data_IF_849702865681
#
_entry.id   IF_849702865681
#
_cell.length_a   1.000
_cell.length_b   1.000
_cell.length_c   1.000
_cell.angle_alpha   90.00
_cell.angle_beta   90.00
_cell.angle_gamma   90.00
#
_symmetry.space_group_name_H-M   'P 1'
#
loop_
_entity.id
_entity.type
_entity.pdbx_description
1 polymer ?
#
# COMPACT_ATOMS: atom_id res chain seq x y z
N UNK A 1 10.08 -11.79 11.06
CA UNK A 1 10.19 -12.43 10.20
C UNK A 1 8.66 -12.89 9.55
N UNK A 2 8.69 -13.27 8.43
CA UNK A 2 7.44 -13.24 7.68
C UNK A 2 6.91 -14.67 8.72
N UNK A 3 6.99 -15.35 9.72
CA UNK A 3 6.39 -16.10 10.59
C UNK A 3 5.63 -14.82 11.86
N UNK A 4 5.96 -13.66 11.64
CA UNK A 4 5.38 -13.00 12.58
C UNK A 4 4.13 -11.76 12.44
N UNK A 5 4.13 -12.17 10.78
CA UNK A 5 2.73 -11.04 10.14
C UNK A 5 1.82 -12.04 10.34
N UNK A 6 0.59 -11.35 10.19
CA UNK A 6 -0.78 -12.66 10.89
C UNK A 6 -2.11 -12.86 9.77
N UNK A 7 -2.08 -13.96 10.04
CA UNK A 7 -2.61 -15.35 9.14
C UNK A 7 -4.61 -15.00 9.03
N UNK A 8 -4.84 -14.95 8.19
CA UNK A 8 -4.53 -15.52 7.12
C UNK A 8 -3.66 -14.51 5.77
N UNK A 9 -3.42 -14.20 4.97
CA UNK A 9 -2.58 -13.57 4.25
C UNK A 9 -2.78 -13.96 2.63
N UNK A 10 -3.14 -12.97 2.26
CA UNK A 10 -3.00 -13.15 0.92
C UNK A 10 -1.94 -11.84 0.02
N UNK A 11 -1.13 -12.15 -0.82
CA UNK A 11 -0.64 -11.41 -1.41
C UNK A 11 -0.51 -11.34 -3.07
N UNK A 12 -1.04 -9.85 -3.83
CA UNK A 12 -1.31 -9.74 -4.81
C UNK A 12 -0.04 -9.30 -5.60
N UNK A 13 0.58 -9.93 -6.33
CA UNK A 13 1.54 -9.41 -7.12
C UNK A 13 1.45 -9.24 -8.31
N UNK A 14 0.97 -7.45 -9.03
CA UNK A 14 0.73 -6.89 -9.88
C UNK A 14 1.37 -7.04 -11.09
N UNK A 15 2.47 -7.15 -11.14
CA UNK A 15 3.39 -7.69 -11.80
C UNK A 15 3.62 -9.15 -12.82
N UNK A 16 2.82 -9.61 -12.06
CA UNK A 16 2.93 -11.16 -12.60
C UNK A 16 2.22 -11.45 -13.61
N UNK A 17 2.24 -12.46 -14.49
CA UNK A 17 0.93 -13.05 -15.40
C UNK A 17 0.31 -13.59 -14.52
N UNK A 18 -1.44 -13.41 -15.10
CA UNK A 18 -2.47 -13.74 -14.09
C UNK A 18 -3.07 -12.89 -12.80
N UNK A 19 -1.66 -11.12 -12.76
CA UNK A 19 -2.59 -10.46 -12.29
C UNK A 19 -4.26 -10.21 -12.80
N UNK A 20 -4.85 -9.82 -11.61
CA UNK A 20 -6.04 -8.59 -11.71
C UNK A 20 -6.22 -8.14 -12.44
N UNK A 21 -5.40 -7.22 -12.46
CA UNK A 21 -4.87 -6.07 -12.94
C UNK A 21 -4.07 -5.92 -14.13
N UNK A 22 -4.78 -5.80 -15.67
CA UNK A 22 -3.84 -5.28 -16.64
C UNK A 22 -2.48 -4.90 -16.79
N UNK A 23 -1.70 -4.80 -17.53
CA UNK A 23 -0.28 -4.45 -17.22
C UNK A 23 -0.47 -3.06 -17.81
N UNK A 24 -1.39 -2.65 -18.84
CA UNK A 24 -1.47 -1.01 -19.06
C UNK A 24 -1.94 -0.40 -18.54
N UNK A 25 -2.35 -1.01 -17.03
CA UNK A 25 -3.25 -0.18 -16.45
C UNK A 25 -2.27 0.49 -14.94
N UNK A 26 -2.99 1.50 -14.81
CA UNK A 26 -1.71 2.30 -13.57
C UNK A 26 -1.99 1.19 -12.44
N UNK A 27 -0.94 0.87 -11.41
CA UNK A 27 -1.02 -0.29 -10.20
C UNK A 27 -0.12 -0.19 -9.39
N UNK A 28 -0.12 -0.44 -7.87
CA UNK A 28 0.79 -0.76 -7.31
C UNK A 28 1.49 -1.92 -7.53
N UNK A 29 3.40 -1.93 -7.21
CA UNK A 29 3.67 -3.39 -7.16
C UNK A 29 3.06 -4.92 -6.82
N UNK A 30 2.46 -4.33 -5.37
CA UNK A 30 1.99 -5.56 -4.52
C UNK A 30 0.28 -4.60 -4.11
N UNK A 31 -0.43 -5.71 -4.00
CA UNK A 31 -1.23 -6.02 -2.47
C UNK A 31 -1.39 -6.90 -1.45
N UNK A 32 -1.38 -6.21 0.04
CA UNK A 32 -1.30 -7.30 0.78
C UNK A 32 -2.51 -6.78 1.82
N UNK A 33 -3.04 -8.16 2.13
CA UNK A 33 -4.74 -8.39 2.66
C UNK A 33 -4.05 -9.71 3.87
N UNK A 34 -4.44 -9.42 5.21
CA UNK A 34 -4.41 -10.03 6.10
C UNK A 34 -5.36 -10.00 7.09
N UNK A 35 -5.15 -11.09 7.92
CA UNK A 35 -5.70 -10.56 9.27
C UNK A 35 -5.50 -10.63 10.45
N UNK A 36 -5.11 -9.65 11.20
CA UNK A 36 -4.67 -9.63 12.71
C UNK A 36 -5.09 -10.25 13.43
N UNK A 37 -4.32 -11.14 14.57
CA UNK A 37 -4.97 -11.84 15.87
C UNK A 37 -5.75 -11.29 16.47
N UNK A 38 -6.25 -10.04 16.09
CA UNK A 38 -6.99 -9.35 17.12
C UNK A 38 -8.66 -9.28 16.26
N UNK A 39 -8.64 -10.11 15.02
CA UNK A 39 -9.71 -10.13 13.98
C UNK A 39 -10.14 -8.73 13.21
N UNK A 40 -8.86 -7.64 13.09
CA UNK A 40 -9.14 -6.62 12.24
C UNK A 40 -8.32 -7.18 11.31
N UNK A 41 -9.13 -6.82 10.01
CA UNK A 41 -8.36 -7.13 8.85
C UNK A 41 -6.96 -6.02 8.24
N UNK A 42 -6.43 -6.27 7.72
CA UNK A 42 -4.73 -5.15 6.71
C UNK A 42 -5.23 -5.18 5.55
N UNK A 43 -4.77 -4.14 5.27
CA UNK A 43 -5.00 -4.15 3.78
C UNK A 43 -3.61 -2.85 3.62
N UNK A 44 -2.81 -3.01 2.63
CA UNK A 44 -1.89 -2.58 2.49
C UNK A 44 -1.54 -2.22 0.81
N UNK A 45 -1.84 -1.60 0.07
CA UNK A 45 -0.75 -1.51 -1.26
C UNK A 45 0.33 -0.86 -1.16
N UNK A 46 1.25 -1.77 -1.69
CA UNK A 46 2.56 -1.04 -1.73
C UNK A 46 2.98 -1.36 -3.07
N UNK A 47 3.74 0.18 -3.07
CA UNK A 47 4.75 0.39 -4.05
C UNK A 47 6.52 0.70 -3.79
N UNK A 48 6.99 0.06 -4.71
CA UNK A 48 8.69 0.45 -4.38
C UNK A 48 9.53 0.70 -5.51
N UNK A 49 10.05 1.97 -4.87
CA UNK A 49 10.93 3.02 -6.05
C UNK A 49 12.02 2.36 -5.70
N UNK A 50 12.74 2.20 -7.15
CA UNK A 50 14.41 1.61 -7.28
C UNK A 50 15.16 3.17 -7.11
N UNK A 51 14.60 4.04 -8.02
CA UNK A 51 15.20 5.19 -8.27
C UNK A 51 14.32 6.71 -7.67
N UNK A 52 14.38 7.72 -8.14
CA UNK A 52 13.60 9.26 -7.43
C UNK A 52 12.56 8.71 -7.68
N UNK A 53 11.61 8.96 -6.42
CA UNK A 53 10.25 8.91 -6.16
C UNK A 53 9.68 10.25 -6.72
N UNK A 54 8.17 9.79 -7.19
CA UNK A 54 7.71 10.73 -7.67
C UNK A 54 6.46 10.75 -7.23
N UNK A 55 6.09 11.83 -6.02
CA UNK A 55 4.71 11.74 -5.01
C UNK A 55 3.22 11.49 -6.03
N UNK A 56 3.18 12.14 -7.24
CA UNK A 56 1.71 12.22 -8.16
C UNK A 56 1.84 10.63 -8.79
N UNK A 57 3.13 10.13 -9.21
CA UNK A 57 3.32 8.85 -9.44
C UNK A 57 2.81 7.56 -8.79
N UNK A 58 3.29 7.81 -7.68
CA UNK A 58 3.70 6.69 -6.29
C UNK A 58 1.60 6.80 -6.10
N UNK A 59 1.22 7.95 -5.88
CA UNK A 59 -0.24 8.31 -5.44
C UNK A 59 -1.24 7.56 -6.28
N UNK A 60 -1.16 7.68 -7.63
CA UNK A 60 -2.03 7.35 -8.33
C UNK A 60 -1.77 5.47 -8.47
N UNK A 61 -0.87 4.98 -8.13
CA UNK A 61 -0.28 3.67 -7.87
C UNK A 61 -1.06 3.15 -7.05
N UNK A 62 -0.27 3.67 -5.63
CA UNK A 62 -1.16 2.91 -4.87
C UNK A 62 -3.01 3.46 -4.65
N UNK A 63 -3.43 4.38 -4.78
CA UNK A 63 -4.93 4.83 -5.25
C UNK A 63 -5.11 3.48 -6.47
N UNK A 64 -4.71 2.89 -7.01
CA UNK A 64 -5.44 1.92 -8.12
C UNK A 64 -5.59 0.46 -7.08
N UNK A 65 -4.04 0.20 -6.46
CA UNK A 65 -4.11 -0.72 -5.42
C UNK A 65 -5.07 -0.72 -4.18
N UNK A 66 -5.94 0.23 -3.80
CA UNK A 66 -6.49 0.68 -3.11
C UNK A 66 -7.62 0.41 -3.56
N UNK A 67 -8.36 0.96 -4.55
CA UNK A 67 -9.73 0.43 -5.16
C UNK A 67 -9.60 -0.72 -5.72
N UNK A 68 -8.54 -1.41 -6.09
CA UNK A 68 -8.18 -3.19 -6.14
C UNK A 68 -8.83 -3.68 -4.63
N UNK A 69 -8.31 -3.23 -3.54
CA UNK A 69 -8.73 -3.86 -2.62
C UNK A 69 -10.34 -3.68 -1.72
N UNK A 70 -11.06 -2.45 -2.41
CA UNK A 70 -12.07 -2.08 -2.02
C UNK A 70 -12.79 -3.29 -2.48
N UNK A 71 -12.34 -3.87 -3.84
CA UNK A 71 -13.17 -5.29 -4.48
C UNK A 71 -13.30 -6.37 -3.58
N UNK A 72 -12.28 -6.45 -2.89
CA UNK A 72 -12.11 -7.42 -2.07
C UNK A 72 -12.14 -7.51 -0.56
N UNK A 73 -12.55 -6.69 0.06
CA UNK A 73 -12.53 -6.21 1.41
C UNK A 73 -13.83 -5.47 1.23
N UNK A 74 -14.78 -5.86 2.53
CA UNK A 74 -16.21 -5.50 2.21
C UNK A 74 -15.83 -4.09 3.42
N UNK A 75 -16.89 -2.73 2.89
CA UNK A 75 -16.50 -1.57 3.62
C UNK A 75 -17.08 -2.05 5.12
N UNK A 76 -17.86 -2.96 5.43
CA UNK A 76 -18.33 -3.33 6.92
C UNK A 76 -17.20 -4.63 7.63
N UNK A 77 -16.62 -4.25 7.24
CA UNK A 77 -14.96 -4.99 7.78
C UNK A 77 -14.17 -4.26 8.70
N UNK A 78 -14.00 -4.52 9.90
CA UNK A 78 -13.00 -3.65 10.70
C UNK A 78 -11.73 -3.69 10.32
N UNK A 79 -11.49 -2.38 9.11
CA UNK A 79 -9.98 -3.07 8.47
C UNK A 79 -8.88 -1.48 8.57
N UNK A 80 -7.48 -2.07 9.37
CA UNK A 80 -6.82 -0.94 9.03
C UNK A 80 -5.97 -0.72 7.91
N UNK A 81 -6.27 0.32 7.09
CA UNK A 81 -5.68 0.48 6.01
C UNK A 81 -4.27 1.18 6.12
N UNK A 82 -3.21 0.66 5.39
CA UNK A 82 -2.24 1.74 4.85
C UNK A 82 -1.18 1.42 3.75
N UNK A 83 -1.27 2.64 2.93
CA UNK A 83 -0.66 2.82 2.02
C UNK A 83 0.70 3.29 2.17
N UNK A 84 1.70 2.28 1.72
CA UNK A 84 2.73 2.19 1.71
C UNK A 84 4.03 2.49 0.48
N UNK A 85 5.24 3.12 0.56
CA UNK A 85 5.79 3.61 -0.78
C UNK A 85 7.29 3.13 -0.36
N UNK A 86 8.14 2.40 -0.79
CA UNK A 86 9.50 1.74 -0.44
C UNK A 86 10.45 2.72 -1.07
N UNK A 87 11.30 3.50 -0.87
CA UNK A 87 11.92 3.90 -1.73
C UNK A 87 13.41 4.10 -1.39
N UNK A 88 14.69 3.66 -1.64
CA UNK A 88 15.85 4.35 -1.88
C UNK A 88 15.90 5.55 -1.24
N UNK A 89 15.66 6.98 -1.80
CA UNK A 89 15.63 8.03 -1.80
C UNK A 89 14.78 8.64 -1.92
N UNK A 90 14.20 9.64 -1.19
CA UNK A 90 13.20 10.66 -1.16
C UNK A 90 13.59 11.91 -1.07
N UNK A 91 13.32 12.90 -1.83
CA UNK A 91 13.79 14.11 -1.66
C UNK A 91 12.83 14.61 -0.95
N UNK A 92 13.01 15.75 -0.07
CA UNK A 92 12.62 16.98 0.68
C UNK A 92 11.58 17.35 0.22
N UNK A 93 11.06 17.61 -0.92
CA UNK A 93 10.25 17.95 -2.13
C UNK A 93 9.31 16.80 -1.84
N UNK A 94 9.53 16.30 -2.33
CA UNK A 94 8.23 14.46 -2.59
C UNK A 94 8.53 14.48 -0.89
N UNK A 95 8.67 14.39 -0.34
CA UNK A 95 8.37 14.21 1.48
C UNK A 95 7.12 14.88 1.69
N UNK A 96 7.31 16.05 1.27
CA UNK A 96 6.30 17.23 1.58
C UNK A 96 4.87 16.94 1.05
N UNK A 97 5.23 16.86 -0.26
CA UNK A 97 4.08 16.38 -1.55
C UNK A 97 3.25 15.51 -0.87
N UNK A 98 4.02 14.01 -0.36
CA UNK A 98 3.32 12.78 -0.32
C UNK A 98 2.37 13.08 1.13
N UNK A 99 3.08 14.06 2.04
CA UNK A 99 2.13 14.28 3.12
C UNK A 99 1.10 15.59 2.97
N UNK A 100 0.92 16.08 1.77
CA UNK A 100 -0.15 16.64 1.25
C UNK A 100 -1.79 16.29 1.25
N UNK A 101 -2.42 16.60 2.15
CA UNK A 101 -3.85 15.89 1.99
C UNK A 101 -4.46 15.76 0.85
N UNK A 102 -4.05 16.65 -0.36
CA UNK A 102 -4.42 15.88 -1.87
C UNK A 102 -3.69 15.06 -2.39
N UNK A 103 -2.55 13.93 -1.15
CA UNK A 103 -1.97 13.07 -2.20
C UNK A 103 -2.50 11.95 -1.10
N UNK A 104 -3.17 12.16 -0.47
CA UNK A 104 -3.98 10.83 0.51
C UNK A 104 -4.04 9.90 -0.24
N UNK A 105 -4.51 8.43 0.11
CA UNK A 105 -5.33 7.54 -0.36
C UNK A 105 -6.67 7.52 0.57
N UNK A 106 -7.37 7.17 -0.73
CA UNK A 106 -8.72 7.05 -0.13
C UNK A 106 -8.93 5.73 -0.26
N UNK A 107 -9.60 4.92 0.88
CA UNK A 107 -10.00 3.60 0.69
C UNK A 107 -11.30 3.29 1.94
N UNK A 108 -12.73 2.79 1.27
CA UNK A 108 -14.22 2.54 1.72
C UNK A 108 -13.95 4.16 2.35
N UNK A 109 -14.21 5.92 1.65
CA UNK A 109 -14.32 6.81 1.71
C UNK A 109 -13.44 7.58 2.82
N UNK A 110 -12.46 7.03 3.63
CA UNK A 110 -11.13 7.46 4.19
C UNK A 110 -10.03 7.50 3.85
N UNK A 111 -9.68 8.74 4.10
CA UNK A 111 -8.33 9.53 3.28
C UNK A 111 -6.87 9.00 4.73
N UNK A 112 -6.00 8.01 3.67
CA UNK A 112 -5.34 7.89 4.84
C UNK A 112 -3.27 8.17 4.16
N UNK A 113 -2.68 9.21 4.89
CA UNK A 113 -1.61 9.31 4.40
C UNK A 113 -0.53 8.43 3.68
N UNK A 114 0.31 8.34 3.02
CA UNK A 114 1.20 7.22 2.51
C UNK A 114 2.17 6.99 3.24
N UNK A 115 2.29 6.13 4.19
CA UNK A 115 3.91 5.76 4.61
C UNK A 115 4.65 5.43 3.94
N UNK A 116 5.92 6.08 4.23
CA UNK A 116 7.46 6.17 3.57
C UNK A 116 8.27 4.86 4.13
N UNK A 117 8.80 4.37 4.04
CA UNK A 117 9.51 3.11 4.51
C UNK A 117 10.83 3.49 3.35
N UNK A 118 12.01 2.69 4.46
CA UNK A 118 13.45 2.49 3.15
C UNK A 118 13.24 1.08 2.62
N UNK A 119 13.78 1.09 1.43
CA UNK A 119 14.20 -0.43 0.67
C UNK A 119 14.94 -1.22 1.65
N UNK A 120 14.58 -1.91 1.76
CA UNK A 120 14.57 -3.06 2.74
C UNK A 120 14.56 -3.28 4.17
N UNK A 121 13.86 -2.01 4.59
CA UNK A 121 13.06 -1.41 5.81
C UNK A 121 12.28 -2.53 6.59
N UNK A 122 11.76 -2.64 7.29
CA UNK A 122 10.71 -3.56 8.25
C UNK A 122 9.39 -3.14 7.92
N UNK A 123 8.47 -3.75 6.95
CA UNK A 123 7.14 -3.49 6.46
C UNK A 123 6.48 -3.65 7.69
N UNK A 124 6.46 -4.38 8.51
CA UNK A 124 5.49 -4.28 9.81
C UNK A 124 5.82 -3.05 10.65
N UNK A 125 6.89 -2.10 10.94
CA UNK A 125 7.12 -0.90 11.23
C UNK A 125 6.39 -0.44 10.39
N UNK A 126 6.34 -0.57 9.13
CA UNK A 126 5.86 0.37 8.03
C UNK A 126 3.98 0.47 8.59
N UNK A 127 3.57 -0.52 8.89
CA UNK A 127 2.33 -0.94 9.33
C UNK A 127 1.30 -0.05 10.84
N UNK A 128 2.78 -0.33 11.46
CA UNK A 128 2.20 0.39 12.84
C UNK A 128 1.62 -0.68 13.77
N UNK A 129 2.26 -1.81 13.71
CA UNK A 129 2.46 -2.90 14.77
C UNK A 129 3.03 -2.91 15.82
#
# INVERSE_FOLDING_TARGET
MLTDAPEPRLIVDFDRPGSPLAREVTRCDYLLIAEDRQEFGWVAPLELKRGQLHADQVVRQLQAGASAAEKLVSEDEATRFRPVAASGSVSKHERIRLKNRRNMIRFHGHMQPVRLMSCGGSLVKALGS
#
